data_IF_013907148303
#
_entry.id   IF_013907148303
#
_cell.length_a   1.000
_cell.length_b   1.000
_cell.length_c   1.000
_cell.angle_alpha   90.00
_cell.angle_beta   90.00
_cell.angle_gamma   90.00
#
_symmetry.space_group_name_H-M   'P 1'
#
loop_
_entity.id
_entity.type
_entity.pdbx_description
1 polymer ?
#
# COMPACT_ATOMS: atom_id res chain seq x y z
N UNK A 1 22.43 -0.20 22.73
CA UNK A 1 21.14 0.64 22.35
C UNK A 1 20.31 -0.48 21.88
N UNK A 2 19.19 -1.19 22.25
CA UNK A 2 18.31 -1.98 21.66
C UNK A 2 18.11 -0.62 20.70
N UNK A 3 17.61 -1.40 19.07
CA UNK A 3 17.08 -0.43 18.47
C UNK A 3 15.40 -1.45 18.29
N UNK A 4 14.30 -0.87 18.23
CA UNK A 4 13.30 -1.29 18.12
C UNK A 4 13.00 -1.36 16.43
N UNK A 5 12.75 -2.44 16.02
CA UNK A 5 11.88 -2.59 14.58
C UNK A 5 10.63 -1.95 14.52
N UNK A 6 10.57 -1.13 14.31
CA UNK A 6 9.15 -0.53 14.63
C UNK A 6 8.72 -1.01 13.04
N UNK A 7 9.05 -1.56 11.61
CA UNK A 7 8.04 -2.18 10.74
C UNK A 7 7.88 -3.12 11.40
N UNK A 8 8.44 -4.05 12.12
CA UNK A 8 8.24 -5.43 12.80
C UNK A 8 7.50 -5.64 13.75
N UNK A 9 7.34 -4.49 14.81
CA UNK A 9 6.73 -4.35 15.70
C UNK A 9 5.20 -3.85 15.47
N UNK A 10 4.95 -3.36 14.57
CA UNK A 10 3.92 -2.67 13.54
C UNK A 10 3.01 -4.19 13.10
N UNK A 11 3.47 -4.77 12.07
CA UNK A 11 3.34 -6.22 11.31
C UNK A 11 2.85 -6.47 12.54
N UNK A 12 3.74 -7.22 13.46
CA UNK A 12 3.29 -8.21 15.02
C UNK A 12 2.27 -8.12 15.47
N UNK A 13 2.36 -7.07 16.24
CA UNK A 13 1.86 -6.18 17.35
C UNK A 13 0.03 -5.87 17.18
N UNK A 14 0.23 -4.81 15.83
CA UNK A 14 -1.03 -3.71 15.58
C UNK A 14 -1.42 -4.47 14.43
N UNK A 15 -0.95 -4.31 13.27
CA UNK A 15 -1.56 -5.19 12.28
C UNK A 15 -2.49 -6.51 11.98
N UNK A 16 -0.93 -7.22 12.68
CA UNK A 16 -1.42 -8.78 13.18
C UNK A 16 -1.01 -9.66 11.63
N UNK A 17 -0.22 -8.88 11.05
CA UNK A 17 0.06 -9.88 9.63
C UNK A 17 1.10 -9.24 9.14
N UNK A 18 2.15 -10.50 8.60
CA UNK A 18 3.45 -9.98 8.44
C UNK A 18 3.94 -9.85 6.58
N UNK A 19 2.23 -10.17 5.64
CA UNK A 19 2.09 -9.23 4.32
C UNK A 19 1.02 -8.39 4.26
N UNK A 20 1.29 -7.81 3.22
CA UNK A 20 0.17 -6.70 2.42
C UNK A 20 -1.12 -7.83 2.60
N UNK A 21 -2.37 -7.16 2.97
CA UNK A 21 -3.98 -7.99 2.68
C UNK A 21 -4.09 -8.26 0.79
N UNK A 22 -3.57 -7.28 0.09
CA UNK A 22 -3.50 -7.01 -1.53
C UNK A 22 -2.65 -8.15 -2.07
N UNK A 23 -1.07 -8.58 -1.51
CA UNK A 23 0.02 -8.80 -1.66
C UNK A 23 -0.50 -9.85 -3.26
N UNK A 24 -1.34 -10.80 -2.94
CA UNK A 24 -1.48 -11.63 -4.08
C UNK A 24 -2.28 -11.03 -4.67
N UNK A 25 -3.51 -10.28 -4.83
CA UNK A 25 -4.27 -9.85 -6.06
C UNK A 25 -3.16 -9.12 -6.50
N UNK A 26 -2.78 -7.66 -6.07
CA UNK A 26 -1.63 -7.19 -6.73
C UNK A 26 -0.83 -7.65 -7.61
N UNK A 27 -0.12 -8.89 -6.85
CA UNK A 27 0.80 -9.73 -8.26
C UNK A 27 0.28 -10.54 -9.69
N UNK A 28 -1.27 -11.17 -9.70
CA UNK A 28 -2.26 -11.78 -10.00
C UNK A 28 -2.69 -10.53 -10.96
N UNK A 29 -2.71 -9.35 -10.85
CA UNK A 29 -3.45 -8.26 -11.47
C UNK A 29 -2.22 -7.14 -11.95
N UNK A 30 -1.02 -7.35 -11.45
CA UNK A 30 0.06 -6.19 -12.19
C UNK A 30 0.17 -6.04 -13.55
N UNK A 31 -0.11 -6.37 -14.46
CA UNK A 31 0.11 -5.91 -15.61
C UNK A 31 -1.33 -5.49 -16.10
N UNK A 32 -3.17 -6.06 -15.58
CA UNK A 32 -3.71 -5.30 -16.23
C UNK A 32 -4.17 -3.78 -15.69
N UNK A 33 -3.47 -3.54 -14.14
CA UNK A 33 -3.27 -2.45 -12.90
C UNK A 33 -2.13 -1.59 -14.12
N UNK A 34 -0.96 -2.05 -14.05
CA UNK A 34 -0.28 -0.99 -15.00
C UNK A 34 -0.70 -0.38 -16.11
N UNK A 35 -1.55 -1.53 -17.44
CA UNK A 35 -2.17 -0.91 -18.57
C UNK A 35 -3.32 0.07 -18.19
N UNK A 36 -3.71 -0.32 -17.06
CA UNK A 36 -5.04 0.31 -16.68
C UNK A 36 -4.55 2.17 -16.16
N UNK A 37 -3.42 2.30 -15.82
CA UNK A 37 -3.06 3.55 -14.83
C UNK A 37 -1.47 3.93 -15.61
N UNK A 38 -0.79 3.25 -16.24
CA UNK A 38 0.21 3.84 -16.25
C UNK A 38 0.45 5.00 -17.36
N UNK A 39 1.00 5.82 -17.35
CA UNK A 39 1.32 6.68 -18.36
C UNK A 39 -0.11 7.78 -18.65
N UNK A 40 -1.29 7.81 -17.32
CA UNK A 40 -2.69 8.36 -17.63
C UNK A 40 -3.18 9.59 -16.58
N UNK A 41 -2.97 10.64 -17.07
CA UNK A 41 -3.56 11.48 -16.13
C UNK A 41 -4.91 11.08 -14.76
N UNK A 42 -4.50 11.47 -14.33
CA UNK A 42 -5.58 11.40 -12.65
C UNK A 42 -6.19 12.48 -11.98
N UNK A 43 -7.27 12.66 -11.59
CA UNK A 43 -7.77 14.00 -10.79
C UNK A 43 -8.20 12.93 -9.89
N UNK A 44 -7.18 13.22 -8.16
CA UNK A 44 -8.07 13.08 -7.02
C UNK A 44 -8.54 14.12 -5.79
N UNK A 45 -10.09 14.02 -6.38
CA UNK A 45 -10.30 14.89 -4.85
C UNK A 45 -10.20 14.38 -3.83
N UNK A 46 -10.28 15.24 -2.76
CA UNK A 46 -9.73 15.41 -1.75
C UNK A 46 -8.61 14.29 -1.38
N UNK A 47 -7.53 14.92 -2.12
CA UNK A 47 -6.19 13.90 -2.18
C UNK A 47 -5.50 14.62 -0.56
N UNK A 48 -5.68 15.18 0.13
CA UNK A 48 -5.25 15.65 1.40
C UNK A 48 -6.09 14.88 2.83
N UNK A 49 -6.95 13.96 2.20
CA UNK A 49 -7.41 13.30 3.64
C UNK A 49 -6.23 11.83 3.66
N UNK A 50 -7.05 10.99 4.96
CA UNK A 50 -5.66 10.10 5.01
C UNK A 50 -6.22 8.75 4.34
N UNK A 51 -6.62 8.84 3.20
CA UNK A 51 -6.70 7.80 2.36
C UNK A 51 -6.10 8.45 0.78
N UNK A 52 -6.58 9.74 0.57
CA UNK A 52 -6.69 10.36 -0.49
C UNK A 52 -4.85 10.51 -0.86
N UNK A 53 -4.51 10.92 -0.02
CA UNK A 53 -3.18 11.26 0.01
C UNK A 53 -1.68 9.71 -0.35
N UNK A 54 -2.65 8.78 -0.37
CA UNK A 54 -1.82 7.50 -0.52
C UNK A 54 -2.17 7.26 -1.80
N UNK A 55 -2.84 7.60 -2.57
CA UNK A 55 -2.65 7.73 -4.15
C UNK A 55 -1.64 8.39 -4.85
#
# INVERSE_FOLDING_TARGET
MHIIDIPQFINTYIIKRQESLFTADINKYKDQLSGNIKGKSVLVIGGAGTIGSSF
#
